data_IF_539979462296
#
_entry.id   IF_539979462296
#
_cell.length_a   1.000
_cell.length_b   1.000
_cell.length_c   1.000
_cell.angle_alpha   90.00
_cell.angle_beta   90.00
_cell.angle_gamma   90.00
#
_symmetry.space_group_name_H-M   'P 1'
#
loop_
_entity.id
_entity.type
_entity.pdbx_description
1 polymer ?
#
# COMPACT_ATOMS: atom_id res chain seq x y z
N UNK A 1 -4.69 9.55 12.61
CA UNK A 1 -5.61 9.63 11.30
C UNK A 1 -7.28 9.47 11.74
N UNK A 2 -7.67 10.34 12.01
CA UNK A 2 -9.38 10.86 12.31
C UNK A 2 -10.23 9.73 11.54
N UNK A 3 -11.01 8.98 11.65
CA UNK A 3 -11.89 7.96 11.16
C UNK A 3 -12.78 8.46 9.77
N UNK A 4 -13.41 9.99 9.74
CA UNK A 4 -12.84 10.44 9.24
C UNK A 4 -12.51 10.70 7.62
N UNK A 5 -11.50 11.40 7.45
CA UNK A 5 -10.34 11.13 7.32
C UNK A 5 -9.82 10.12 6.13
N UNK A 6 -9.95 8.59 7.21
CA UNK A 6 -9.84 7.24 6.63
C UNK A 6 -10.78 6.72 5.45
N UNK A 7 -12.03 7.42 6.27
CA UNK A 7 -13.33 6.83 5.29
C UNK A 7 -13.07 7.62 4.00
N UNK A 8 -12.63 8.79 4.15
CA UNK A 8 -12.83 9.86 2.66
C UNK A 8 -11.50 8.81 1.83
N UNK A 9 -10.40 8.72 2.67
CA UNK A 9 -9.44 8.39 1.50
C UNK A 9 -10.01 6.58 1.24
N UNK A 10 -11.11 5.70 1.26
CA UNK A 10 -11.29 4.91 0.47
C UNK A 10 -12.16 5.20 -0.72
N UNK A 11 -12.73 6.10 -0.85
CA UNK A 11 -13.46 6.62 -2.25
C UNK A 11 -12.20 6.34 -3.36
N UNK A 12 -10.56 6.78 -2.80
CA UNK A 12 -9.71 6.98 -4.08
C UNK A 12 -9.16 5.02 -4.31
N UNK A 13 -9.42 4.40 -3.40
CA UNK A 13 -8.67 3.13 -3.59
C UNK A 13 -9.21 2.62 -4.11
N UNK A 14 -8.61 1.61 -5.38
CA UNK A 14 -9.53 0.50 -6.22
C UNK A 14 -9.65 -0.34 -5.37
N UNK A 15 -11.02 -1.25 -5.57
CA UNK A 15 -10.96 -2.21 -4.91
C UNK A 15 -10.93 -3.72 -5.76
N UNK A 16 -10.11 -3.96 -6.43
CA UNK A 16 -9.63 -5.18 -7.21
C UNK A 16 -10.38 -4.53 -8.58
N UNK A 17 -10.69 -5.07 -9.70
CA UNK A 17 -11.65 -4.48 -10.95
C UNK A 17 -12.18 -3.74 -10.74
N UNK A 18 -12.99 -3.38 -10.04
CA UNK A 18 -13.61 -1.86 -9.32
C UNK A 18 -13.30 -0.76 -9.63
N UNK A 19 -13.49 0.45 -10.37
CA UNK A 19 -12.71 1.81 -10.52
C UNK A 19 -13.17 2.10 -8.93
N UNK A 20 -12.33 3.13 -8.30
CA UNK A 20 -12.74 3.75 -7.32
C UNK A 20 -13.87 4.76 -7.47
N UNK A 21 -14.60 5.14 -6.33
CA UNK A 21 -16.14 6.01 -7.01
C UNK A 21 -15.51 7.08 -7.18
N UNK A 22 -14.65 7.82 -6.61
CA UNK A 22 -13.96 8.84 -7.63
C UNK A 22 -12.74 8.48 -8.32
N UNK A 23 -12.85 8.19 -9.59
CA UNK A 23 -11.76 8.61 -10.61
C UNK A 23 -11.51 9.58 -10.94
N UNK A 24 -10.76 10.75 -10.19
CA UNK A 24 -9.69 11.48 -10.88
C UNK A 24 -8.23 11.41 -11.13
N UNK A 25 -7.57 12.08 -11.84
CA UNK A 25 -6.25 12.04 -12.64
C UNK A 25 -5.40 11.94 -11.29
N UNK A 26 -5.51 12.71 -10.14
CA UNK A 26 -5.00 13.10 -9.24
C UNK A 26 -5.23 12.65 -7.96
N UNK A 27 -6.31 11.27 -8.42
CA UNK A 27 -6.50 10.59 -6.58
C UNK A 27 -5.77 10.21 -5.97
N UNK A 28 -4.34 9.89 -6.46
CA UNK A 28 -3.57 9.30 -5.38
C UNK A 28 -2.74 10.32 -4.40
N UNK A 29 -3.25 11.23 -5.17
CA UNK A 29 -2.27 13.17 -4.51
C UNK A 29 -3.18 13.34 -3.68
N UNK A 30 -4.69 12.93 -3.39
CA UNK A 30 -5.70 12.99 -2.67
C UNK A 30 -5.69 12.32 -1.64
N UNK A 31 -5.15 10.98 -2.17
CA UNK A 31 -5.26 9.79 -0.35
C UNK A 31 -3.59 10.46 0.21
N UNK A 32 -2.76 10.86 -0.36
CA UNK A 32 -1.86 11.50 0.56
C UNK A 32 -1.78 12.78 0.54
N UNK A 33 -2.06 13.50 0.48
CA UNK A 33 -2.89 14.69 1.21
C UNK A 33 -4.08 14.79 2.22
N UNK A 34 -4.58 13.90 2.47
CA UNK A 34 -5.67 13.09 3.20
C UNK A 34 -5.21 12.64 4.51
N UNK A 35 -3.73 11.62 4.05
CA UNK A 35 -2.77 11.09 5.14
C UNK A 35 -2.24 12.32 5.77
N UNK A 36 -1.74 13.25 4.99
CA UNK A 36 -1.08 14.14 5.47
C UNK A 36 -1.48 14.95 6.14
N UNK A 37 -2.76 15.81 5.95
CA UNK A 37 -3.84 16.12 6.66
C UNK A 37 -4.09 15.58 8.18
N UNK A 38 -4.21 14.31 8.43
CA UNK A 38 -4.36 13.43 9.47
C UNK A 38 -3.17 13.58 10.31
N UNK A 39 -2.06 14.09 10.02
CA UNK A 39 -1.18 14.23 10.67
C UNK A 39 -1.15 15.94 11.64
N UNK A 40 -1.64 16.38 10.69
CA UNK A 40 -1.73 18.06 10.98
C UNK A 40 -3.24 18.15 12.07
N UNK A 41 -4.23 17.42 11.67
CA UNK A 41 -4.65 17.32 12.94
C UNK A 41 -4.88 17.10 14.42
N UNK A 42 -3.16 16.18 14.82
CA UNK A 42 -3.28 15.36 15.55
C UNK A 42 -2.88 17.05 16.69
N UNK A 43 -2.94 16.98 18.01
CA UNK A 43 -2.68 17.87 18.97
C UNK A 43 -0.97 17.98 18.79
N UNK A 44 0.12 19.08 19.10
CA UNK A 44 0.91 19.50 18.30
C UNK A 44 2.37 18.85 18.53
N UNK A 45 2.37 18.33 20.76
CA UNK A 45 2.88 17.13 20.85
C UNK A 45 3.12 16.10 20.62
N UNK A 46 2.42 15.86 19.62
CA UNK A 46 2.13 14.49 19.03
C UNK A 46 1.99 14.01 17.20
N UNK A 47 2.39 15.45 16.89
CA UNK A 47 2.66 15.94 15.14
C UNK A 47 3.62 15.24 14.60
N UNK A 48 3.90 13.66 14.94
CA UNK A 48 4.61 12.80 13.57
C UNK A 48 3.78 12.65 12.44
N UNK A 49 4.93 12.94 11.11
CA UNK A 49 4.66 12.22 9.96
C UNK A 49 4.96 10.61 10.33
N UNK A 50 3.57 9.95 9.77
CA UNK A 50 3.61 8.76 10.36
C UNK A 50 4.84 7.45 9.29
N UNK A 51 5.40 6.95 9.49
CA UNK A 51 6.65 5.81 8.90
C UNK A 51 5.79 5.65 7.52
N UNK A 52 3.98 5.15 7.47
CA UNK A 52 3.84 4.35 6.75
C UNK A 52 3.72 5.40 5.35
N UNK A 53 3.47 6.77 5.66
CA UNK A 53 3.15 7.84 4.74
C UNK A 53 4.13 7.97 3.65
N UNK A 54 5.65 8.10 4.53
CA UNK A 54 6.92 8.04 3.64
C UNK A 54 7.11 7.08 2.97
N UNK A 55 7.25 5.96 3.78
CA UNK A 55 7.74 4.91 2.79
C UNK A 55 6.54 4.67 1.30
N UNK A 56 4.75 5.07 1.57
CA UNK A 56 3.83 4.89 0.72
C UNK A 56 4.14 5.57 -0.26
N UNK A 57 4.19 7.23 -0.13
CA UNK A 57 5.30 8.04 -0.93
C UNK A 57 6.21 7.64 -1.69
N UNK A 58 7.08 7.30 -1.22
CA UNK A 58 8.64 6.71 -1.92
C UNK A 58 8.10 5.33 -2.60
N UNK A 59 7.70 4.27 -2.40
CA UNK A 59 6.78 3.03 -2.89
C UNK A 59 6.10 4.05 -3.94
N UNK A 60 5.11 4.95 -3.84
CA UNK A 60 4.30 5.02 -4.94
C UNK A 60 5.30 6.37 -5.65
N UNK A 61 6.23 6.92 -5.95
CA UNK A 61 6.99 7.42 -6.73
C UNK A 61 8.04 6.52 -7.43
N UNK A 62 8.26 5.48 -6.65
CA UNK A 62 9.51 4.62 -6.86
C UNK A 62 8.22 3.77 -8.55
N UNK A 63 7.05 3.25 -7.74
CA UNK A 63 6.25 2.65 -9.03
C UNK A 63 6.04 4.10 -10.70
N UNK A 64 5.58 5.10 -10.10
CA UNK A 64 5.70 6.01 -11.47
C UNK A 64 7.05 6.07 -11.92
N UNK A 65 7.50 6.88 -11.11
CA UNK A 65 8.90 6.55 -12.48
C UNK A 65 8.89 5.48 -13.49
N UNK A 66 8.65 3.95 -12.49
CA UNK A 66 8.57 2.81 -13.50
C UNK A 66 7.65 2.70 -14.22
N UNK A 67 6.27 3.28 -14.27
CA UNK A 67 5.14 2.95 -15.42
C UNK A 67 5.67 4.12 -16.23
N UNK A 68 6.33 5.29 -15.67
CA UNK A 68 6.89 6.46 -17.08
C UNK A 68 7.68 5.80 -17.79
N UNK A 69 8.93 5.57 -17.66
CA UNK A 69 9.66 4.59 -18.29
C UNK A 69 9.05 3.00 -19.21
N UNK A 70 8.43 2.45 -18.75
CA UNK A 70 7.66 1.30 -19.63
C UNK A 70 6.56 1.98 -20.56
N UNK A 71 6.39 3.35 -20.46
CA UNK A 71 5.33 3.52 -21.28
C UNK A 71 3.36 3.22 -20.58
N UNK A 72 3.12 2.98 -19.40
CA UNK A 72 2.18 2.43 -19.52
C UNK A 72 1.34 3.36 -19.62
N UNK A 73 0.15 3.04 -20.27
CA UNK A 73 -0.89 3.83 -20.64
C UNK A 73 -1.95 4.16 -18.80
N UNK A 74 -2.06 5.48 -18.65
CA UNK A 74 -2.75 5.64 -17.51
C UNK A 74 -2.11 6.85 -16.61
N UNK A 75 -3.29 8.10 -15.92
CA UNK A 75 -2.95 9.01 -15.02
C UNK A 75 -1.69 8.24 -13.54
N UNK A 76 -0.81 8.47 -14.33
CA UNK A 76 0.72 8.65 -13.01
C UNK A 76 -0.27 8.81 -11.21
N UNK A 77 -0.83 10.02 -11.39
CA UNK A 77 -1.68 10.38 -10.17
C UNK A 77 -2.36 9.43 -9.90
N UNK A 78 -3.23 8.44 -10.25
CA UNK A 78 -4.13 8.21 -10.17
C UNK A 78 -3.58 6.69 -9.03
N UNK A 79 -4.42 5.77 -8.47
CA UNK A 79 -4.28 4.65 -7.75
C UNK A 79 -4.66 3.42 -8.54
N UNK A 80 -5.62 4.11 -9.26
CA UNK A 80 -5.94 2.68 -10.34
C UNK A 80 -5.32 2.42 -11.45
N UNK A 81 -3.95 3.40 -12.35
CA UNK A 81 -3.19 3.21 -13.29
C UNK A 81 -2.68 1.37 -12.68
N UNK A 82 -2.35 1.69 -11.01
CA UNK A 82 -1.20 0.75 -10.47
C UNK A 82 -1.91 -0.40 -10.66
N UNK A 83 -3.30 -0.27 -10.43
CA UNK A 83 -4.09 -1.71 -9.87
C UNK A 83 -4.69 -2.30 -11.02
N UNK A 84 -4.67 -1.17 -12.40
CA UNK A 84 -5.36 -2.48 -13.70
C UNK A 84 -3.77 -3.26 -14.69
N UNK A 85 -2.79 -2.76 -13.82
CA UNK A 85 -1.34 -3.25 -14.53
C UNK A 85 -0.76 -3.83 -13.50
N UNK A 86 -0.55 -5.15 -13.43
CA UNK A 86 -0.30 -6.05 -12.10
C UNK A 86 1.91 -5.30 -12.92
N UNK A 87 2.50 -4.50 -11.84
CA UNK A 87 3.77 -4.10 -12.30
C UNK A 87 4.90 -5.54 -12.21
N UNK A 88 4.58 -6.30 -10.88
CA UNK A 88 4.97 -7.66 -11.27
C UNK A 88 4.90 -8.24 -12.42
N UNK A 89 4.33 -8.02 -13.71
CA UNK A 89 4.31 -9.20 -14.77
C UNK A 89 4.87 -7.78 -15.59
N UNK A 90 5.33 -6.88 -15.70
CA UNK A 90 5.85 -5.79 -17.01
C UNK A 90 7.40 -6.08 -16.68
N UNK A 91 7.91 -5.93 -14.88
CA UNK A 91 9.12 -5.85 -14.38
C UNK A 91 9.93 -6.96 -15.18
N UNK A 92 11.39 -6.94 -14.95
CA UNK A 92 12.52 -7.34 -15.17
C UNK A 92 13.01 -8.07 -13.58
N UNK A 93 14.11 -8.87 -13.85
CA UNK A 93 14.23 -9.32 -12.25
C UNK A 93 14.52 -8.39 -11.28
N UNK A 94 15.16 -6.90 -11.36
CA UNK A 94 15.25 -5.67 -10.66
C UNK A 94 13.93 -5.26 -9.71
N UNK A 95 12.94 -5.24 -10.84
CA UNK A 95 11.82 -4.47 -10.43
C UNK A 95 11.21 -5.11 -9.74
N UNK A 96 11.09 -6.26 -10.16
CA UNK A 96 10.72 -7.38 -8.52
C UNK A 96 11.14 -7.55 -7.69
N UNK A 97 12.17 -7.64 -7.43
CA UNK A 97 12.75 -7.50 -6.72
C UNK A 97 13.41 -6.22 -6.18
N UNK A 98 13.11 -4.92 -6.22
CA UNK A 98 12.20 -3.44 -5.52
C UNK A 98 11.16 -3.38 -4.99
N UNK A 99 10.15 -4.12 -5.81
CA UNK A 99 8.71 -4.13 -5.14
C UNK A 99 8.88 -5.34 -4.48
N UNK A 100 9.28 -6.05 -3.96
CA UNK A 100 9.47 -7.00 -2.84
C UNK A 100 10.15 -6.40 -1.82
N UNK A 101 11.63 -5.47 -1.95
CA UNK A 101 11.55 -4.33 -0.55
C UNK A 101 10.72 -3.50 -0.89
N UNK A 102 10.02 -3.06 -1.42
CA UNK A 102 8.90 -1.51 -1.25
C UNK A 102 7.60 -2.28 -0.18
N UNK A 103 7.42 -3.42 -0.85
CA UNK A 103 6.65 -4.61 0.33
C UNK A 103 6.42 -4.39 1.28
N UNK A 104 8.21 -4.96 1.68
CA UNK A 104 8.67 -5.53 3.06
C UNK A 104 8.90 -4.02 3.55
N UNK A 105 9.17 -2.98 3.18
CA UNK A 105 9.28 -2.09 3.78
C UNK A 105 7.94 -1.03 3.75
N UNK A 106 6.70 -1.31 3.36
CA UNK A 106 5.49 -0.96 3.72
C UNK A 106 4.70 -1.37 4.84
N UNK A 107 5.21 -3.04 4.73
CA UNK A 107 4.78 -3.88 6.04
C UNK A 107 4.98 -3.69 6.98
N UNK A 108 6.59 -3.16 7.23
CA UNK A 108 7.54 -2.58 8.33
C UNK A 108 7.36 -0.88 9.02
N UNK A 109 6.62 -0.47 7.99
CA UNK A 109 6.34 1.18 8.21
C UNK A 109 4.55 1.02 8.85
N UNK A 110 3.82 0.26 8.79
CA UNK A 110 2.80 0.06 9.52
C UNK A 110 3.00 0.60 11.08
N UNK A 111 1.83 1.67 11.31
CA UNK A 111 2.04 1.88 12.99
C UNK A 111 2.07 0.40 13.10
N UNK A 112 2.82 0.28 14.23
CA UNK A 112 2.31 -0.88 14.86
C UNK A 112 1.22 -0.08 15.78
N UNK A 113 0.31 -0.48 16.25
CA UNK A 113 -0.59 0.13 17.82
C UNK A 113 0.56 -0.42 18.94
N UNK A 114 1.55 0.47 18.92
CA UNK A 114 2.27 -0.05 19.90
C UNK A 114 1.81 -0.10 21.51
N UNK A 115 2.03 -1.47 21.72
CA UNK A 115 1.37 -1.59 23.46
C UNK A 115 -0.09 -1.86 23.71
N UNK A 116 -0.50 -2.92 22.65
CA UNK A 116 -1.80 -3.67 22.74
C UNK A 116 -1.21 -5.35 23.00
N UNK A 117 -0.74 -5.43 23.62
CA UNK A 117 -0.10 -6.62 24.51
C UNK A 117 -1.73 -7.61 24.38
N UNK A 118 -1.71 -8.72 23.75
CA UNK A 118 -2.96 -9.69 24.20
C UNK A 118 -4.34 -9.45 23.55
N UNK A 119 -4.76 -9.78 21.84
CA UNK A 119 -5.69 -10.04 21.62
C UNK A 119 -5.31 -10.78 20.26
N UNK A 120 -5.31 -12.28 19.97
CA UNK A 120 -5.31 -12.38 18.55
C UNK A 120 -5.88 -12.14 17.23
N UNK A 121 -6.26 -12.83 16.42
CA UNK A 121 -6.27 -12.70 15.42
C UNK A 121 -7.56 -12.78 14.92
N UNK A 122 -8.67 -12.05 15.91
CA UNK A 122 -10.41 -12.57 16.07
C UNK A 122 -10.99 -10.90 16.62
N UNK A 123 -10.18 -10.16 16.19
CA UNK A 123 -11.59 -9.04 15.88
C UNK A 123 -10.97 -8.17 15.20
N UNK A 124 -11.45 -7.70 13.69
CA UNK A 124 -11.98 -6.89 13.08
C UNK A 124 -12.81 -6.14 14.03
N UNK A 125 -12.53 -5.08 15.11
CA UNK A 125 -13.11 -4.24 15.74
C UNK A 125 -13.61 -3.21 15.26
N UNK A 126 -14.43 -2.86 14.61
CA UNK A 126 -14.41 -1.54 13.57
C UNK A 126 -14.76 -0.55 14.83
N UNK A 127 -14.08 -0.14 16.08
CA UNK A 127 -13.96 0.74 16.58
C UNK A 127 -12.68 1.77 15.79
N UNK A 128 -13.09 2.83 16.51
CA UNK A 128 -12.22 4.63 15.67
C UNK A 128 -10.71 4.21 15.47
N UNK A 129 -10.46 3.23 15.90
CA UNK A 129 -8.91 2.64 15.33
C UNK A 129 -8.21 1.91 14.37
N UNK A 130 -9.49 0.82 14.01
CA UNK A 130 -9.54 -0.25 12.93
C UNK A 130 -9.32 0.23 11.80
N UNK A 131 -10.08 1.67 10.80
CA UNK A 131 -10.04 1.91 9.88
C UNK A 131 -9.13 2.13 9.12
N UNK A 132 -7.81 2.71 10.27
CA UNK A 132 -6.26 3.25 9.67
C UNK A 132 -5.52 1.67 9.24
N UNK A 133 -5.68 0.49 9.76
CA UNK A 133 -4.41 -0.23 9.29
C UNK A 133 -5.17 -1.23 8.32
N UNK A 134 -6.43 -1.30 8.03
CA UNK A 134 -7.37 -1.37 7.02
C UNK A 134 -6.70 -0.78 5.38
N UNK A 135 -6.73 0.89 6.28
CA UNK A 135 -6.56 1.58 4.91
C UNK A 135 -5.15 1.37 4.31
N UNK A 136 -4.04 0.94 5.03
CA UNK A 136 -3.01 1.03 5.03
C UNK A 136 -2.71 -0.47 4.07
N UNK A 137 -3.54 -1.38 4.03
CA UNK A 137 -3.62 -2.49 3.68
C UNK A 137 -4.06 -2.68 2.48
N UNK A 138 -4.87 -2.04 2.42
CA UNK A 138 -6.10 -1.66 1.32
C UNK A 138 -4.93 -0.80 0.12
N UNK A 139 -4.06 0.36 0.58
CA UNK A 139 -3.49 0.91 -0.19
C UNK A 139 -2.03 -0.02 -1.13
N UNK A 140 -1.86 -0.98 0.11
CA UNK A 140 -0.30 -1.59 0.06
C UNK A 140 -0.90 -3.02 -0.94
N UNK A 141 -2.16 -3.22 -1.37
CA UNK A 141 -2.76 -3.89 -2.30
C UNK A 141 -3.01 -3.20 -3.72
N UNK A 142 -3.38 -1.88 -3.16
CA UNK A 142 -3.58 -1.28 -4.36
C UNK A 142 -2.48 -1.26 -5.61
N UNK A 143 -1.63 -0.90 -4.49
CA UNK A 143 -0.50 -0.74 -5.02
C UNK A 143 0.65 -1.44 -5.40
N UNK A 144 0.65 -2.46 -4.73
CA UNK A 144 1.94 -3.50 -4.61
C UNK A 144 1.14 -5.14 -5.01
N UNK A 145 -0.15 -5.46 -5.04
CA UNK A 145 -0.70 -6.68 -5.23
C UNK A 145 -1.96 -6.36 -5.83
N UNK A 146 -1.70 -5.76 -7.46
CA UNK A 146 -3.05 -5.40 -8.21
C UNK A 146 -3.17 -7.08 -9.17
N UNK A 147 -3.65 -8.41 -8.52
CA UNK A 147 -3.81 -9.50 -8.89
C UNK A 147 -5.07 -9.68 -8.74
N UNK A 148 -5.60 -9.86 -9.74
CA UNK A 148 -7.49 -10.15 -10.30
C UNK A 148 -7.41 -11.23 -10.59
N UNK A 149 -8.02 -12.33 -9.91
CA UNK A 149 -8.55 -14.22 -10.15
C UNK A 149 -9.30 -13.86 -11.34
N UNK A 150 -10.37 -12.99 -11.71
CA UNK A 150 -10.85 -12.71 -12.41
C UNK A 150 -10.36 -12.90 -14.16
N UNK A 151 -9.11 -12.39 -14.37
CA UNK A 151 -8.25 -12.03 -15.74
C UNK A 151 -7.51 -13.83 -15.73
N UNK A 152 -7.40 -14.27 -14.83
CA UNK A 152 -6.49 -15.22 -14.84
C UNK A 152 -8.09 -16.51 -15.60
N UNK A 153 -9.05 -16.85 -14.64
CA UNK A 153 -10.41 -17.61 -14.79
C UNK A 153 -11.01 -17.00 -16.26
N UNK A 154 -10.88 -15.81 -16.57
CA UNK A 154 -11.89 -15.30 -18.06
C UNK A 154 -13.06 -15.21 -17.83
N UNK A 155 -13.27 -15.27 -15.65
CA UNK A 155 -14.63 -15.07 -15.46
C UNK A 155 -15.09 -13.25 -16.20
N UNK A 156 -15.84 -13.01 -16.70
CA UNK A 156 -15.94 -12.03 -16.98
C UNK A 156 -17.63 -11.41 -16.46
N UNK A 157 -18.02 -10.37 -16.45
CA UNK A 157 -19.33 -9.76 -15.46
C UNK A 157 -19.35 -10.08 -14.37
N UNK A 158 -20.28 -9.47 -13.85
CA UNK A 158 -20.95 -9.20 -12.14
C UNK A 158 -20.03 -10.60 -11.64
N UNK A 159 -20.14 -11.73 -11.54
CA UNK A 159 -19.28 -12.41 -10.82
C UNK A 159 -17.73 -12.01 -10.65
N UNK A 160 -17.21 -12.13 -11.77
CA UNK A 160 -15.92 -12.07 -11.98
C UNK A 160 -15.31 -10.86 -11.08
N UNK A 161 -16.00 -9.37 -11.00
CA UNK A 161 -16.35 -8.35 -10.08
C UNK A 161 -16.19 -8.56 -8.64
N UNK A 162 -17.22 -9.28 -8.60
CA UNK A 162 -17.53 -9.91 -7.15
C UNK A 162 -16.31 -10.89 -6.49
N UNK A 163 -15.59 -11.61 -7.33
CA UNK A 163 -14.63 -12.70 -7.01
C UNK A 163 -13.03 -11.60 -6.71
N UNK A 164 -13.18 -10.78 -7.52
CA UNK A 164 -11.61 -9.95 -7.65
C UNK A 164 -12.41 -8.81 -6.40
N UNK A 165 -13.38 -8.58 -6.57
CA UNK A 165 -13.49 -7.44 -5.14
C UNK A 165 -12.64 -8.30 -3.18
N UNK A 166 -13.66 -9.76 -3.24
CA UNK A 166 -13.69 -10.51 -2.42
C UNK A 166 -12.12 -10.72 -2.23
N UNK A 167 -11.27 -11.09 -3.10
CA UNK A 167 -10.09 -11.11 -3.40
C UNK A 167 -9.26 -10.19 -2.98
N UNK A 168 -9.61 -9.16 -3.20
CA UNK A 168 -8.71 -7.96 -2.39
C UNK A 168 -8.98 -7.57 -1.42
N UNK A 169 -10.14 -8.02 -0.45
CA UNK A 169 -10.00 -7.96 0.88
C UNK A 169 -9.67 -8.98 1.74
N UNK A 170 -9.23 -10.16 1.15
CA UNK A 170 -8.44 -11.36 1.01
C UNK A 170 -7.17 -11.10 2.00
N UNK A 171 -6.64 -10.34 0.51
CA UNK A 171 -5.18 -9.89 0.67
C UNK A 171 -5.23 -9.10 1.26
N UNK A 172 -5.68 -7.61 1.52
CA UNK A 172 -6.16 -6.60 2.76
C UNK A 172 -5.92 -7.35 4.24
N UNK A 173 -6.43 -8.40 4.80
CA UNK A 173 -6.44 -9.21 5.85
C UNK A 173 -5.09 -10.15 5.34
N UNK A 174 -4.60 -10.97 4.99
CA UNK A 174 -3.48 -10.91 4.61
C UNK A 174 -1.86 -9.79 5.12
N UNK A 175 -2.24 -9.06 4.60
CA UNK A 175 -1.50 -7.95 4.31
C UNK A 175 -1.66 -7.49 6.01
N UNK A 176 -2.99 -6.96 6.56
CA UNK A 176 -2.87 -6.46 7.60
C UNK A 176 -2.20 -8.17 8.91
N UNK A 177 -2.49 -9.16 8.66
CA UNK A 177 -1.84 -10.21 9.60
C UNK A 177 -0.36 -10.24 9.51
N UNK A 178 0.22 -10.10 8.24
CA UNK A 178 1.59 -9.95 7.66
C UNK A 178 2.23 -8.67 9.02
N UNK A 179 1.40 -7.57 8.58
CA UNK A 179 1.96 -6.66 9.55
C UNK A 179 1.90 -6.58 10.79
N UNK A 180 1.45 -7.63 11.41
CA UNK A 180 1.59 -7.84 12.78
C UNK A 180 2.45 -8.73 12.76
N UNK A 181 3.22 -9.56 12.07
CA UNK A 181 4.62 -10.19 12.14
C UNK A 181 6.02 -9.10 11.42
N UNK A 182 5.89 -8.84 10.59
CA UNK A 182 7.20 -8.04 9.62
C UNK A 182 7.56 -7.28 10.73
N UNK A 183 7.17 -6.16 11.50
CA UNK A 183 8.03 -5.43 12.38
C UNK A 183 9.05 -6.59 13.35
N UNK A 184 8.06 -6.94 14.12
CA UNK A 184 9.03 -7.98 14.82
C UNK A 184 10.10 -8.75 14.18
N UNK A 185 10.20 -9.41 13.29
CA UNK A 185 10.95 -9.38 12.20
C UNK A 185 11.64 -8.75 12.12
N UNK A 186 11.83 -7.74 11.59
CA UNK A 186 12.54 -6.83 11.00
C UNK A 186 13.50 -6.19 12.53
N UNK A 187 12.58 -6.03 13.45
CA UNK A 187 13.39 -5.95 14.90
C UNK A 187 14.51 -7.21 15.19
N UNK A 188 14.17 -8.38 15.10
CA UNK A 188 14.83 -9.05 15.28
C UNK A 188 16.11 -9.33 14.57
N UNK A 189 15.84 -8.67 13.34
CA UNK A 189 16.74 -8.08 12.28
C UNK A 189 18.13 -7.15 12.66
N UNK A 190 17.60 -5.89 13.12
CA UNK A 190 18.13 -4.78 13.33
C UNK A 190 18.50 -4.15 14.98
N UNK A 191 18.28 -5.46 15.53
CA UNK A 191 18.50 -5.32 17.23
C UNK A 191 17.56 -4.15 17.39
N UNK A 192 16.52 -4.45 17.63
CA UNK A 192 15.32 -3.73 18.21
C UNK A 192 15.25 -2.08 17.31
N UNK A 193 15.27 -1.82 16.16
CA UNK A 193 14.74 -0.80 15.47
C UNK A 193 14.61 -1.04 14.21
N UNK A 194 13.01 -1.46 14.08
CA UNK A 194 12.55 -1.25 13.00
C UNK A 194 12.21 -0.19 11.62
N UNK A 195 12.24 0.71 12.47
CA UNK A 195 12.60 1.66 11.58
C UNK A 195 13.34 1.99 10.75
N UNK A 196 14.69 1.95 10.79
CA UNK A 196 15.75 2.06 10.26
C UNK A 196 15.75 0.23 8.90
N UNK A 197 15.16 -0.46 9.69
CA UNK A 197 14.70 -1.88 8.09
C UNK A 197 13.89 -1.32 8.00
N UNK A 198 12.77 -0.40 8.33
CA UNK A 198 11.75 0.16 6.99
C UNK A 198 12.68 0.82 6.12
N UNK A 199 13.71 1.95 6.70
CA UNK A 199 13.94 2.87 5.61
C UNK A 199 15.18 2.21 4.83
N UNK A 200 15.56 1.49 5.41
CA UNK A 200 16.54 0.37 4.18
C UNK A 200 16.06 -0.38 3.24
N UNK A 201 15.34 -1.07 3.53
CA UNK A 201 14.04 -1.79 2.58
C UNK A 201 13.60 -0.76 1.66
N UNK A 202 12.94 0.73 2.07
CA UNK A 202 12.44 1.52 0.76
C UNK A 202 13.54 1.68 0.21
N UNK A 203 14.84 2.51 0.93
CA UNK A 203 15.82 2.63 0.18
C UNK A 203 16.44 1.59 -1.08
N UNK A 204 16.08 0.68 -0.96
CA UNK A 204 16.90 -0.78 -1.88
C UNK A 204 15.95 -1.20 -2.82
N UNK A 205 14.18 -1.10 -2.02
CA UNK A 205 13.14 -0.73 -2.85
C UNK A 205 13.59 0.35 -4.40
N UNK A 206 13.76 0.99 -3.61
CA UNK A 206 13.69 2.62 -4.72
C UNK A 206 14.92 2.35 -5.61
N UNK A 207 16.08 1.77 -5.26
CA UNK A 207 17.35 1.94 -6.29
C UNK A 207 17.14 0.15 -6.86
N UNK A 208 16.90 -0.24 -6.62
CA UNK A 208 15.91 -1.49 -7.70
C UNK A 208 15.57 -1.77 -8.79
N UNK A 209 14.07 -0.61 -8.10
CA UNK A 209 13.04 0.16 -9.22
C UNK A 209 13.79 1.01 -10.25
N UNK A 210 14.43 1.90 -9.49
CA UNK A 210 15.36 2.78 -10.35
C UNK A 210 16.85 2.42 -11.36
N UNK A 211 17.15 1.52 -10.93
CA UNK A 211 18.28 0.92 -11.74
C UNK A 211 17.39 0.18 -13.40
N UNK A 212 16.54 -0.57 -13.12
CA UNK A 212 15.60 -0.98 -13.80
C UNK A 212 15.24 -0.44 -15.01
N UNK A 213 14.38 1.34 -14.09
CA UNK A 213 14.03 2.17 -15.03
C UNK A 213 14.48 3.13 -16.08
N UNK A 214 16.01 2.79 -16.14
CA UNK A 214 16.56 3.32 -16.80
C UNK A 214 16.60 3.19 -18.59
N UNK A 215 16.37 4.33 -18.81
CA UNK A 215 16.29 3.89 -20.58
C UNK A 215 17.96 3.84 -21.41
N UNK A 216 17.61 2.56 -21.87
CA UNK A 216 18.64 2.11 -22.47
C UNK A 216 19.14 3.31 -23.71
#
# INVERSE_FOLDING_TARGET
MSPALCAAAFYFVPVGSLPPFFSFEYGGFAVAVLMLLSAFVRPRSERRLGSFFVVFCAAWGASALFVSSAGVPGALGCLGTYSVMPLWSVSGAWGRAGMSFLFLALLCAFPENAGRREEGCASIRFDDGGLRPLLYAALTVALLLPWNPSVVVGAGGVWGFFCDFVFFWVKAAAVCAAAGFAPRFAAMLTRGRSDIAAAAFALCGVVCVAAEARPF
#
